data_IF_492842595127
#
_entry.id   IF_492842595127
#
_cell.length_a   1.000
_cell.length_b   1.000
_cell.length_c   1.000
_cell.angle_alpha   90.00
_cell.angle_beta   90.00
_cell.angle_gamma   90.00
#
_symmetry.space_group_name_H-M   'P 1'
#
loop_
_entity.id
_entity.type
_entity.pdbx_description
1 polymer ?
#
# COMPACT_ATOMS: atom_id res chain seq x y z
N UNK A 1 -4.89 8.34 6.43
CA UNK A 1 -4.69 7.85 4.84
C UNK A 1 -5.45 6.05 5.02
N UNK A 2 -6.32 5.88 3.99
CA UNK A 2 -6.96 4.69 4.11
C UNK A 2 -7.24 4.03 2.52
N UNK A 3 -6.64 3.09 2.87
CA UNK A 3 -6.94 1.84 1.55
C UNK A 3 -8.84 2.27 1.41
N UNK A 4 -8.84 2.31 0.02
CA UNK A 4 -10.59 2.94 -0.34
C UNK A 4 -10.66 1.43 -1.10
N UNK A 5 -10.10 1.05 -2.23
CA UNK A 5 -9.72 0.09 -3.02
C UNK A 5 -8.49 -0.79 -3.51
N UNK A 6 -8.22 -2.47 -3.59
CA UNK A 6 -7.39 -2.95 -3.90
C UNK A 6 -7.51 -4.28 -4.98
N UNK A 7 -6.78 -4.55 -5.63
CA UNK A 7 -7.28 -5.91 -6.14
C UNK A 7 -6.91 -7.09 -5.68
N UNK A 8 -7.05 -8.19 -5.89
CA UNK A 8 -6.56 -9.03 -5.00
C UNK A 8 -4.95 -9.54 -4.45
N UNK A 9 -4.48 -8.90 -3.97
CA UNK A 9 -3.15 -9.27 -3.79
C UNK A 9 -2.42 -10.50 -3.00
N UNK A 10 -2.08 -11.65 -3.65
CA UNK A 10 -1.90 -12.54 -2.86
C UNK A 10 -0.75 -12.36 -1.97
N UNK A 11 -0.73 -12.91 -1.29
CA UNK A 11 0.74 -13.33 0.44
C UNK A 11 0.23 -14.60 0.04
N UNK A 12 1.26 -14.86 -0.91
CA UNK A 12 1.84 -16.62 -1.25
C UNK A 12 3.52 -16.74 -1.53
N UNK A 13 3.78 -17.19 -0.54
CA UNK A 13 5.63 -17.05 -0.51
C UNK A 13 6.40 -18.20 -1.42
N UNK A 14 5.63 -18.92 -2.43
CA UNK A 14 6.23 -19.26 -3.47
C UNK A 14 6.67 -19.26 -4.44
N UNK A 15 7.05 -17.53 -5.15
CA UNK A 15 7.26 -17.75 -6.04
C UNK A 15 8.10 -15.67 -5.78
N UNK A 16 9.06 -15.76 -6.55
CA UNK A 16 10.01 -14.14 -6.39
C UNK A 16 9.24 -13.00 -7.21
N UNK A 17 7.88 -13.10 -7.21
CA UNK A 17 6.76 -11.98 -7.76
C UNK A 17 5.59 -12.18 -7.02
N UNK A 18 6.01 -12.71 -5.61
CA UNK A 18 4.64 -12.30 -4.28
C UNK A 18 5.57 -11.98 -2.97
N UNK A 19 4.67 -10.98 -2.45
CA UNK A 19 4.57 -10.39 -1.69
C UNK A 19 4.82 -10.63 -0.21
N UNK A 20 5.43 -11.32 0.68
CA UNK A 20 5.65 -11.92 2.03
C UNK A 20 4.62 -11.55 3.24
N UNK A 21 4.89 -9.34 3.02
CA UNK A 21 4.40 -8.92 3.80
C UNK A 21 3.78 -8.05 3.42
N UNK A 22 2.22 -7.52 3.68
CA UNK A 22 1.81 -6.20 3.18
C UNK A 22 2.67 -5.05 3.68
N UNK A 23 2.35 -3.68 3.08
CA UNK A 23 3.21 -2.56 3.91
C UNK A 23 2.09 -1.97 5.61
N UNK A 24 2.46 -1.84 6.02
CA UNK A 24 1.51 -1.95 7.03
C UNK A 24 0.35 -0.41 6.83
N UNK A 25 0.63 0.12 6.31
CA UNK A 25 -0.64 1.09 5.65
C UNK A 25 -2.00 0.61 4.90
N UNK A 26 -1.69 -0.84 4.58
CA UNK A 26 -2.85 -1.60 3.92
C UNK A 26 -3.25 -2.10 4.81
N UNK A 27 -3.50 -2.56 6.29
CA UNK A 27 -3.94 -3.26 7.19
C UNK A 27 -4.85 -2.19 8.09
N UNK A 28 -3.79 -1.10 8.48
CA UNK A 28 -4.88 -0.17 9.13
C UNK A 28 -4.53 1.22 8.79
N UNK A 29 -5.42 1.90 8.94
CA UNK A 29 -5.58 3.37 8.32
C UNK A 29 -4.21 3.98 9.52
N UNK A 30 -3.97 4.93 8.61
CA UNK A 30 -2.69 6.11 9.27
C UNK A 30 -2.42 7.22 9.45
N UNK A 31 -2.13 7.99 10.03
CA UNK A 31 -1.77 9.09 10.12
C UNK A 31 -0.62 9.60 9.40
N UNK A 32 -0.41 10.72 9.13
CA UNK A 32 1.35 10.59 8.51
C UNK A 32 0.99 12.25 8.02
N UNK A 33 1.88 12.78 8.35
CA UNK A 33 2.81 14.29 8.22
C UNK A 33 3.12 14.34 6.69
N UNK A 34 2.25 16.02 5.59
CA UNK A 34 2.49 15.35 4.53
C UNK A 34 4.41 15.91 3.98
N UNK A 35 5.08 16.44 5.35
CA UNK A 35 6.95 16.14 5.11
C UNK A 35 7.09 15.14 4.74
N UNK A 36 6.67 14.09 6.18
CA UNK A 36 7.03 12.82 6.13
C UNK A 36 7.09 12.09 4.68
N UNK A 37 5.82 12.29 4.41
CA UNK A 37 5.15 11.31 2.81
C UNK A 37 6.20 11.64 1.86
N UNK A 38 6.57 13.22 1.65
CA UNK A 38 7.24 13.41 0.99
C UNK A 38 8.75 13.09 0.68
N UNK A 39 9.48 13.04 1.99
CA UNK A 39 10.88 12.79 2.53
C UNK A 39 10.87 11.21 2.32
N UNK A 40 9.77 10.28 3.15
CA UNK A 40 10.09 8.70 2.91
C UNK A 40 9.09 8.10 1.89
N UNK A 41 8.37 8.71 1.50
CA UNK A 41 7.41 7.57 0.22
C UNK A 41 6.56 7.28 0.89
N UNK A 42 5.88 6.15 -0.16
CA UNK A 42 4.89 5.46 0.59
C UNK A 42 5.51 4.07 -0.17
N UNK A 43 5.54 2.61 0.60
CA UNK A 43 5.91 1.46 0.45
C UNK A 43 5.16 0.65 0.17
N UNK A 44 4.99 0.18 -1.30
CA UNK A 44 3.99 -0.11 -2.34
C UNK A 44 3.56 -1.56 -2.58
N UNK A 45 3.31 -2.69 -2.45
CA UNK A 45 2.96 -3.59 -2.49
C UNK A 45 3.40 -3.59 -4.06
N UNK A 46 3.74 -5.57 -4.04
CA UNK A 46 4.18 -6.03 -5.70
C UNK A 46 2.71 -5.86 -6.43
N UNK A 47 2.45 -5.30 -7.16
CA UNK A 47 1.60 -5.03 -8.18
C UNK A 47 1.48 -5.75 -9.58
N UNK A 48 0.18 -6.80 -10.21
CA UNK A 48 0.37 -6.84 -11.51
C UNK A 48 0.17 -5.44 -12.27
N UNK A 49 1.17 -5.53 -13.62
CA UNK A 49 1.07 -4.54 -14.58
C UNK A 49 -0.27 -4.21 -14.73
N UNK A 50 -1.33 -4.83 -14.81
CA UNK A 50 -2.50 -4.30 -14.79
C UNK A 50 -3.54 -3.92 -13.86
N UNK A 51 -2.69 -3.58 -12.99
CA UNK A 51 -3.72 -3.24 -11.88
C UNK A 51 -3.09 -2.13 -10.64
N UNK A 52 -4.00 -1.84 -9.97
CA UNK A 52 -4.59 -0.61 -9.74
C UNK A 52 -4.94 -0.44 -7.97
N UNK A 53 -4.24 0.42 -7.61
CA UNK A 53 -4.75 0.55 -5.91
C UNK A 53 -5.24 1.92 -5.51
N UNK A 54 -6.26 2.42 -5.06
CA UNK A 54 -7.20 3.54 -4.91
C UNK A 54 -6.67 3.90 -3.19
N UNK A 55 -6.32 5.33 -2.97
CA UNK A 55 -5.95 5.63 -1.71
C UNK A 55 -6.55 6.78 -1.30
N UNK A 56 -6.94 6.88 -0.32
CA UNK A 56 -7.58 8.05 0.19
C UNK A 56 -6.88 8.90 1.32
N UNK A 57 -6.63 10.62 1.19
CA UNK A 57 -5.65 11.23 1.96
C UNK A 57 -7.09 12.46 2.57
N UNK A 58 -7.33 12.46 3.68
CA UNK A 58 -7.93 13.65 4.12
C UNK A 58 -6.72 13.95 5.56
N UNK A 59 -6.89 15.51 5.76
CA UNK A 59 -6.44 16.38 6.51
C UNK A 59 -7.42 16.15 7.55
N UNK A 60 -6.08 15.89 8.64
CA UNK A 60 -7.09 15.47 10.05
C UNK A 60 -6.62 16.76 10.79
#
# INVERSE_FOLDING_TARGET
MTLLDHPNIQITGEGGHTMRKLPAWMTTPQTVSGEWLQQAGLALPILDPESAILIGLQRV
#
